data_IF_812743790162
#
_entry.id   IF_812743790162
#
_cell.length_a   1.000
_cell.length_b   1.000
_cell.length_c   1.000
_cell.angle_alpha   90.00
_cell.angle_beta   90.00
_cell.angle_gamma   90.00
#
_symmetry.space_group_name_H-M   'P 1'
#
loop_
_entity.id
_entity.type
_entity.pdbx_description
1 polymer ?
#
# COMPACT_ATOMS: atom_id res chain seq x y z
N UNK A 1 0.97 -26.52 12.06
CA UNK A 1 -0.36 -25.64 12.10
C UNK A 1 0.76 -24.58 13.58
N UNK A 2 0.48 -23.51 13.07
CA UNK A 2 0.84 -22.46 14.44
C UNK A 2 -1.16 -22.03 14.79
N UNK A 3 -0.98 -22.48 16.09
CA UNK A 3 -2.80 -22.13 16.65
C UNK A 3 -3.16 -21.14 16.07
N UNK A 4 -4.99 -21.56 15.63
CA UNK A 4 -5.76 -20.91 15.00
C UNK A 4 -5.60 -19.71 13.72
N UNK A 5 -4.28 -20.36 12.98
CA UNK A 5 -4.22 -18.82 11.99
C UNK A 5 -4.62 -19.58 10.50
N UNK A 6 -5.67 -19.39 9.64
CA UNK A 6 -5.80 -19.93 8.48
C UNK A 6 -4.27 -20.18 7.67
N UNK A 7 -4.52 -21.03 6.90
CA UNK A 7 -3.10 -21.53 6.00
C UNK A 7 -3.12 -20.21 5.25
N UNK A 8 -1.84 -19.71 4.80
CA UNK A 8 -1.33 -18.96 4.01
C UNK A 8 -1.02 -19.76 2.24
N UNK A 9 -1.21 -18.91 1.23
CA UNK A 9 -0.90 -19.35 -0.03
C UNK A 9 -0.04 -18.44 -0.58
N UNK A 10 1.22 -18.50 0.16
CA UNK A 10 2.70 -18.02 -0.31
C UNK A 10 2.91 -17.23 -1.24
N UNK A 11 2.58 -17.90 -2.54
CA UNK A 11 2.86 -17.87 -3.89
C UNK A 11 1.79 -16.81 -4.12
N UNK A 12 0.43 -16.85 -3.87
CA UNK A 12 -0.48 -16.56 -4.69
C UNK A 12 -0.73 -14.95 -3.47
N UNK A 13 -0.16 -14.62 -2.54
CA UNK A 13 -0.22 -13.75 -1.60
C UNK A 13 0.81 -13.10 -2.06
N UNK A 14 2.62 -13.10 -2.21
CA UNK A 14 3.41 -12.44 -3.13
C UNK A 14 2.96 -12.18 -4.44
N UNK A 15 2.04 -12.61 -5.32
CA UNK A 15 0.70 -12.29 -6.47
C UNK A 15 -0.04 -10.70 -6.34
N UNK A 16 -0.54 -11.26 -5.09
CA UNK A 16 -1.82 -10.35 -4.56
C UNK A 16 -0.88 -9.14 -4.13
N UNK A 17 0.01 -8.78 -3.46
CA UNK A 17 1.19 -7.54 -3.32
C UNK A 17 1.51 -6.95 -4.42
N UNK A 18 1.89 -7.46 -5.08
CA UNK A 18 2.20 -7.29 -6.98
C UNK A 18 1.13 -6.59 -7.24
N UNK A 19 0.19 -7.21 -7.42
CA UNK A 19 -1.18 -6.48 -8.19
C UNK A 19 -1.82 -5.43 -7.00
N UNK A 20 -1.53 -5.42 -5.86
CA UNK A 20 -2.39 -4.09 -4.97
C UNK A 20 -1.37 -3.32 -4.94
N UNK A 21 0.13 -3.29 -5.36
CA UNK A 21 1.47 -2.66 -5.32
C UNK A 21 1.12 -1.65 -6.49
N UNK A 22 0.70 -2.50 -7.88
CA UNK A 22 1.51 -1.86 -9.03
C UNK A 22 -0.05 -1.60 -9.95
N UNK A 23 -1.05 -2.29 -9.87
CA UNK A 23 -2.30 -2.16 -10.18
C UNK A 23 -3.02 -0.53 -10.31
N UNK A 24 -3.19 0.44 -11.70
CA UNK A 24 -3.10 1.87 -11.49
C UNK A 24 -5.07 2.04 -10.90
N UNK A 25 -5.63 1.06 -10.43
CA UNK A 25 -6.70 1.02 -9.98
C UNK A 25 -7.02 1.27 -8.31
N UNK A 26 -5.63 0.73 -7.96
CA UNK A 26 -5.65 0.45 -6.14
C UNK A 26 -4.41 1.32 -5.51
N UNK A 27 -3.16 1.15 -5.19
CA UNK A 27 -2.52 1.79 -4.48
C UNK A 27 -1.89 3.03 -5.27
N UNK A 28 -1.43 2.92 -6.57
CA UNK A 28 -0.72 3.95 -7.21
C UNK A 28 -1.78 5.50 -7.16
N UNK A 29 -3.20 4.88 -7.40
CA UNK A 29 -4.01 5.80 -7.37
C UNK A 29 -4.35 6.82 -6.06
N UNK A 30 -4.39 5.85 -5.37
CA UNK A 30 -4.71 5.75 -3.50
C UNK A 30 -3.34 7.01 -3.25
N UNK A 31 -2.29 6.93 -3.49
CA UNK A 31 -0.95 7.39 -3.44
C UNK A 31 -0.91 8.84 -4.56
N UNK A 32 -1.45 8.90 -5.51
CA UNK A 32 -1.65 9.99 -6.30
C UNK A 32 -2.62 11.07 -5.38
N UNK A 33 -4.20 10.59 -5.23
CA UNK A 33 -4.74 10.87 -4.46
C UNK A 33 -4.05 11.61 -3.20
N UNK A 34 -3.50 11.20 -2.26
CA UNK A 34 -2.40 11.50 -1.31
C UNK A 34 -1.84 12.51 -1.82
N UNK A 35 -0.95 12.34 -2.47
CA UNK A 35 0.18 13.60 -3.10
C UNK A 35 -0.28 14.75 -3.75
N UNK A 36 -1.60 14.50 -4.40
CA UNK A 36 -1.47 15.74 -5.35
C UNK A 36 -3.14 16.66 -4.40
N UNK A 37 -3.42 15.79 -3.36
CA UNK A 37 -4.41 16.74 -2.89
C UNK A 37 -3.56 18.15 -1.62
N UNK A 38 -4.55 18.96 -1.93
CA UNK A 38 -4.10 20.46 -1.34
C UNK A 38 -5.11 20.26 0.05
N UNK A 39 -4.34 20.39 1.20
CA UNK A 39 -5.09 20.64 2.46
C UNK A 39 -6.06 21.97 2.34
N UNK A 40 -5.66 22.56 2.03
CA UNK A 40 -6.11 23.99 1.73
C UNK A 40 -7.65 23.95 1.10
N UNK A 41 -7.77 23.37 0.13
CA UNK A 41 -9.56 22.88 -0.91
C UNK A 41 -9.87 21.76 0.25
N UNK A 42 -9.19 20.90 0.95
CA UNK A 42 -9.93 19.86 1.44
C UNK A 42 -11.21 20.85 2.77
N UNK A 43 -10.51 22.05 3.40
CA UNK A 43 -11.03 22.45 4.41
C UNK A 43 -12.61 22.84 4.18
N UNK A 44 -13.79 22.71 5.33
CA UNK A 44 -15.15 22.70 4.94
C UNK A 44 -15.25 23.96 5.15
N UNK A 45 -15.86 25.01 4.37
CA UNK A 45 -16.41 26.24 4.00
C UNK A 45 -16.54 26.62 5.38
N UNK A 46 -16.63 27.63 6.35
CA UNK A 46 -17.17 27.90 7.16
C UNK A 46 -18.65 28.47 6.94
N UNK A 47 -19.85 27.57 7.87
CA UNK A 47 -21.32 27.37 8.01
C UNK A 47 -22.00 28.96 8.49
N UNK A 48 -21.06 29.95 7.65
CA UNK A 48 -21.59 31.33 7.77
C UNK A 48 -22.36 31.49 6.33
N UNK A 49 -23.63 31.36 6.21
CA UNK A 49 -24.69 32.14 5.76
C UNK A 49 -24.90 31.56 4.06
N UNK A 50 -25.97 30.26 3.84
CA UNK A 50 -26.63 29.21 2.71
C UNK A 50 -27.19 29.65 2.58
N UNK A 51 -28.05 29.75 1.34
CA UNK A 51 -29.55 29.28 1.18
C UNK A 51 -29.86 28.28 0.95
N UNK A 52 -30.97 27.18 0.99
CA UNK A 52 -31.68 26.18 1.02
C UNK A 52 -31.29 25.78 -0.44
N UNK A 53 -30.34 24.91 -0.49
CA UNK A 53 -29.77 24.33 -1.63
C UNK A 53 -28.82 23.17 -1.30
N UNK A 54 -28.94 22.07 -2.51
CA UNK A 54 -28.09 20.61 -1.87
C UNK A 54 -26.81 20.91 -2.70
N UNK A 55 -25.65 21.44 -1.91
CA UNK A 55 -24.17 21.70 -1.97
C UNK A 55 -23.31 21.11 -0.80
N UNK A 56 -23.94 19.93 -0.44
CA UNK A 56 -22.99 19.89 0.77
C UNK A 56 -22.49 18.36 0.32
N UNK A 57 -22.60 17.58 -0.48
CA UNK A 57 -21.87 16.43 -0.75
C UNK A 57 -20.72 16.35 -1.11
N UNK A 58 -20.46 17.24 -1.92
CA UNK A 58 -18.87 16.99 -3.13
C UNK A 58 -17.63 16.97 -2.60
N UNK A 59 -17.43 17.66 -1.35
CA UNK A 59 -16.38 18.22 -0.32
C UNK A 59 -16.29 17.16 0.65
N UNK A 60 -17.61 16.96 1.30
CA UNK A 60 -16.91 15.84 2.35
C UNK A 60 -16.43 14.48 1.58
N UNK A 61 -17.20 14.55 0.61
CA UNK A 61 -16.87 12.86 -0.48
C UNK A 61 -15.42 13.61 -0.75
N UNK A 62 -15.29 14.21 -0.78
CA UNK A 62 -13.66 14.41 -1.46
C UNK A 62 -12.83 13.99 -0.28
N UNK A 63 -13.21 15.02 0.86
CA UNK A 63 -12.37 14.82 2.01
C UNK A 63 -12.39 12.99 2.85
N UNK A 64 -13.41 12.48 2.43
CA UNK A 64 -13.11 11.16 2.74
C UNK A 64 -12.29 10.23 2.15
N UNK A 65 -12.71 10.33 0.80
CA UNK A 65 -11.61 9.88 -0.16
C UNK A 65 -10.09 9.93 -0.02
N UNK A 66 -9.82 11.49 0.50
CA UNK A 66 -8.47 12.04 0.96
C UNK A 66 -8.16 11.24 2.25
N UNK A 67 -8.91 11.06 3.26
CA UNK A 67 -8.64 10.30 4.57
C UNK A 67 -8.17 9.05 4.43
N UNK A 68 -9.22 7.71 3.37
CA UNK A 68 -9.46 6.44 3.28
C UNK A 68 -7.53 6.23 2.42
N UNK A 69 -7.82 7.04 1.00
CA UNK A 69 -5.89 6.88 0.73
C UNK A 69 -4.78 7.35 1.34
N UNK A 70 -4.87 8.20 2.00
CA UNK A 70 -4.05 8.90 3.08
C UNK A 70 -3.74 7.91 4.51
N UNK A 71 -4.77 6.89 5.06
CA UNK A 71 -4.74 5.76 5.97
C UNK A 71 -3.99 4.60 5.08
N UNK A 72 -4.11 4.40 3.82
CA UNK A 72 -3.65 3.43 3.37
C UNK A 72 -2.14 3.66 2.58
N UNK A 73 -1.97 5.03 2.11
CA UNK A 73 -0.33 5.33 2.03
C UNK A 73 0.50 5.50 2.95
N UNK A 74 -0.13 5.49 4.40
CA UNK A 74 0.90 5.80 5.40
C UNK A 74 1.07 4.30 5.96
N UNK A 75 0.16 3.36 5.33
CA UNK A 75 0.02 2.22 5.98
C UNK A 75 1.46 1.64 5.09
N UNK A 76 1.52 1.71 4.11
CA UNK A 76 2.39 1.14 3.15
C UNK A 76 3.85 1.61 3.47
N UNK A 77 3.75 2.97 4.14
CA UNK A 77 4.96 3.47 3.90
C UNK A 77 5.44 3.37 5.70
N UNK A 78 4.80 3.11 6.37
CA UNK A 78 5.12 2.53 7.67
C UNK A 78 5.98 0.99 7.64
N UNK A 79 4.73 0.10 6.71
CA UNK A 79 5.46 -1.15 6.27
C UNK A 79 6.99 -1.08 6.21
N UNK A 80 6.96 -0.60 4.87
CA UNK A 80 8.67 -0.57 4.08
C UNK A 80 9.41 0.07 5.39
N UNK A 81 8.82 1.05 6.19
CA UNK A 81 9.97 1.29 7.25
C UNK A 81 10.35 0.32 8.35
N UNK A 82 9.43 -0.34 8.88
CA UNK A 82 9.92 -1.16 9.52
C UNK A 82 10.06 -2.58 8.98
N UNK A 83 10.22 -3.11 7.96
CA UNK A 83 10.29 -4.35 6.76
C UNK A 83 11.93 -4.34 6.86
N UNK A 84 12.71 -5.33 6.36
CA UNK A 84 13.70 -5.99 6.03
C UNK A 84 14.53 -4.77 5.05
N UNK A 85 15.70 -5.36 5.21
CA UNK A 85 16.32 -4.53 3.74
C UNK A 85 16.42 -5.32 2.64
N UNK A 86 15.66 -6.38 2.27
CA UNK A 86 14.97 -7.30 1.56
C UNK A 86 13.93 -6.21 1.20
N UNK A 87 12.78 -6.32 1.98
CA UNK A 87 11.80 -5.82 1.79
C UNK A 87 11.96 -4.59 0.55
N UNK A 88 12.75 -3.51 1.23
CA UNK A 88 12.87 -2.30 1.17
C UNK A 88 13.81 -2.15 -0.27
N UNK A 89 14.27 -3.03 -0.78
CA UNK A 89 15.06 -3.59 -2.01
C UNK A 89 13.48 -3.89 -2.95
N UNK A 90 13.08 -5.17 -2.67
CA UNK A 90 12.16 -5.58 -3.41
C UNK A 90 11.01 -4.43 -3.85
N UNK A 91 10.57 -3.47 -2.38
CA UNK A 91 9.22 -2.52 -2.86
C UNK A 91 10.00 -1.76 -4.28
N UNK A 92 11.05 -0.67 -3.84
CA UNK A 92 11.80 0.02 -5.16
C UNK A 92 11.92 -1.04 -6.05
N UNK A 93 12.30 -2.26 -6.21
CA UNK A 93 12.01 -2.54 -7.57
C UNK A 93 11.03 -2.44 -8.17
N UNK A 94 9.44 -3.15 -7.43
CA UNK A 94 8.45 -3.16 -7.65
C UNK A 94 7.79 -2.09 -8.18
N UNK A 95 7.94 -1.02 -7.63
CA UNK A 95 7.38 0.16 -7.88
C UNK A 95 8.36 1.20 -9.34
N UNK A 96 9.43 0.62 -9.58
CA UNK A 96 9.82 0.78 -10.96
C UNK A 96 11.25 1.83 -10.59
N UNK A 97 11.29 2.12 -9.55
CA UNK A 97 12.39 3.00 -8.93
C UNK A 97 13.65 2.54 -9.18
N UNK A 98 14.11 1.19 -9.25
CA UNK A 98 15.44 0.66 -9.47
C UNK A 98 14.68 -0.92 -10.10
N UNK A 99 15.46 -1.39 -11.29
CA UNK A 99 15.56 -2.43 -12.14
C UNK A 99 16.37 -4.00 -10.91
N UNK A 100 15.86 -4.80 -11.99
CA UNK A 100 15.97 -5.94 -11.32
C UNK A 100 17.19 -6.88 -10.93
N UNK A 101 18.11 -6.19 -11.78
CA UNK A 101 19.37 -6.16 -12.12
C UNK A 101 20.42 -5.43 -10.63
N UNK A 102 19.94 -4.28 -10.72
CA UNK A 102 20.10 -3.21 -9.82
C UNK A 102 19.38 -4.12 -7.91
N UNK A 103 18.47 -4.60 -8.36
CA UNK A 103 18.25 -5.31 -6.99
C UNK A 103 19.13 -6.52 -6.13
N UNK A 104 19.71 -7.34 -7.81
CA UNK A 104 20.18 -8.25 -7.25
C UNK A 104 21.55 -8.17 -7.00
N UNK A 105 22.18 -6.88 -7.43
CA UNK A 105 23.38 -6.53 -6.77
C UNK A 105 23.31 -6.14 -5.56
N UNK A 106 22.23 -4.79 -5.19
CA UNK A 106 22.22 -4.52 -3.95
C UNK A 106 21.97 -5.94 -2.57
N UNK A 107 21.56 -6.49 -3.27
CA UNK A 107 21.27 -7.58 -2.46
C UNK A 107 22.28 -8.35 -1.92
N UNK A 108 23.26 -8.78 -3.47
CA UNK A 108 24.05 -9.92 -3.02
C UNK A 108 23.60 -11.16 -3.75
N UNK A 109 22.81 -11.09 -4.66
CA UNK A 109 21.90 -12.44 -5.04
C UNK A 109 21.85 -12.72 -6.43
N UNK A 110 21.91 -13.62 -6.79
CA UNK A 110 22.08 -14.38 -8.17
C UNK A 110 20.33 -14.41 -8.35
N UNK A 111 20.28 -14.60 -9.37
CA UNK A 111 18.60 -14.25 -10.42
C UNK A 111 17.51 -15.64 -9.37
N UNK A 112 17.75 -16.82 -9.47
CA UNK A 112 17.59 -18.12 -8.56
C UNK A 112 17.06 -17.70 -7.11
N UNK A 113 17.71 -16.96 -6.65
CA UNK A 113 18.12 -16.61 -4.97
C UNK A 113 17.41 -15.36 -5.16
N UNK A 114 17.52 -14.24 -5.85
CA UNK A 114 16.39 -13.07 -5.83
C UNK A 114 14.77 -13.38 -5.78
N UNK A 115 14.91 -14.46 -6.56
CA UNK A 115 13.10 -14.91 -6.75
C UNK A 115 12.47 -15.31 -5.55
N UNK A 116 13.85 -15.93 -4.63
CA UNK A 116 12.59 -16.71 -3.52
C UNK A 116 12.99 -15.46 -2.44
N UNK A 117 14.07 -14.67 -2.30
CA UNK A 117 14.11 -13.31 -1.72
C UNK A 117 13.01 -12.78 -1.19
N UNK A 118 12.68 -12.05 -2.95
CA UNK A 118 11.29 -11.42 -3.19
C UNK A 118 10.47 -12.18 -3.15
N UNK A 119 9.89 -13.49 -3.49
CA UNK A 119 8.42 -14.06 -2.87
C UNK A 119 8.45 -13.55 -1.16
N UNK A 120 9.42 -14.13 -0.68
CA UNK A 120 9.82 -13.61 1.47
C UNK A 120 9.36 -12.87 1.67
N UNK A 121 9.66 -11.66 0.96
CA UNK A 121 9.42 -9.94 1.24
C UNK A 121 8.31 -9.60 0.97
N UNK A 122 7.77 -10.18 -0.14
CA UNK A 122 6.42 -9.93 -0.81
C UNK A 122 5.36 -10.61 0.84
N UNK A 123 5.51 -11.73 0.90
CA UNK A 123 4.79 -11.96 2.30
C UNK A 123 5.07 -11.30 3.51
N UNK A 124 6.08 -11.01 3.98
CA UNK A 124 6.55 -10.12 4.87
C UNK A 124 5.61 -8.91 5.22
N UNK A 125 5.69 -8.15 3.45
CA UNK A 125 4.72 -6.89 3.30
C UNK A 125 3.04 -7.41 3.95
N UNK A 126 2.91 -8.41 3.47
CA UNK A 126 1.41 -8.37 3.75
C UNK A 126 1.22 -8.95 5.74
N UNK A 127 1.86 -9.57 5.87
CA UNK A 127 1.97 -9.70 7.37
C UNK A 127 2.46 -8.53 7.94
N UNK A 128 3.05 -7.25 8.06
CA UNK A 128 3.20 -5.89 8.63
C UNK A 128 2.38 -5.41 7.99
N UNK A 129 1.87 -5.12 6.68
CA UNK A 129 0.31 -4.53 6.34
C UNK A 129 -0.80 -4.80 7.15
N UNK A 130 -1.45 -5.62 7.30
CA UNK A 130 -2.43 -6.09 7.98
C UNK A 130 -2.46 -5.56 9.24
N UNK A 131 -1.41 -5.09 10.08
CA UNK A 131 -1.19 -5.20 11.21
C UNK A 131 -0.98 -3.11 11.12
N UNK A 132 -0.58 -2.63 10.36
CA UNK A 132 -0.57 -1.41 10.86
C UNK A 132 -1.98 -0.40 10.70
N UNK A 133 -2.86 -0.54 10.13
CA UNK A 133 -4.57 0.13 10.38
C UNK A 133 -5.05 -0.27 10.16
N UNK A 134 -6.24 0.03 10.75
CA UNK A 134 -7.85 -0.43 10.21
C UNK A 134 -8.29 -0.24 9.04
N UNK A 135 -7.73 0.25 8.03
CA UNK A 135 -7.85 0.51 6.70
C UNK A 135 -7.06 -0.15 5.67
N UNK A 136 -5.84 -0.53 6.32
CA UNK A 136 -5.01 -1.20 5.24
C UNK A 136 -6.02 -2.77 4.98
N UNK A 137 -5.63 -3.41 3.62
CA UNK A 137 -6.36 -4.55 3.36
C UNK A 137 -5.30 -5.10 3.73
N UNK A 138 -6.34 -6.76 4.22
CA UNK A 138 -5.70 -8.11 4.09
C UNK A 138 -5.10 -8.36 3.23
N UNK A 139 -3.83 -8.81 2.47
CA UNK A 139 -3.09 -8.88 1.12
C UNK A 139 -2.86 -10.62 1.33
N UNK A 140 -3.03 -11.26 2.07
CA UNK A 140 -3.02 -12.95 2.55
C UNK A 140 -4.19 -13.61 1.29
N UNK A 141 -3.61 -15.01 1.00
CA UNK A 141 -4.50 -15.64 0.48
C UNK A 141 -4.83 -16.87 0.96
N UNK A 142 -5.95 -17.21 1.23
CA UNK A 142 -6.00 -18.41 2.09
C UNK A 142 -6.18 -19.84 1.56
N UNK A 143 -6.02 -20.78 2.23
CA UNK A 143 -5.88 -22.03 1.09
C UNK A 143 -7.13 -23.30 1.81
#
# INVERSE_FOLDING_TARGET
MLLGLPKIDYDRTAENVVEFLTNRSYYPRLYDICMQANPENLKSPSLSGMPRGSVGNSNEEKMVKYLYAKAIVDGVSQTINKGSNELKVVFSNITGEISSVEAMQMLHYEKTRYYLIRKRALNEFADILEVQNLHCPDLHIYI
#
